data_IF_160759455843
#
_entry.id   IF_160759455843
#
_cell.length_a   1.000
_cell.length_b   1.000
_cell.length_c   1.000
_cell.angle_alpha   90.00
_cell.angle_beta   90.00
_cell.angle_gamma   90.00
#
_symmetry.space_group_name_H-M   'P 1'
#
loop_
_entity.id
_entity.type
_entity.pdbx_description
1 polymer ?
#
# COMPACT_ATOMS: atom_id res chain seq x y z
N UNK A 1 12.52 -13.54 0.30
CA UNK A 1 13.38 -14.34 1.44
C UNK A 1 14.66 -13.73 0.76
N UNK A 2 14.98 -14.15 -0.19
CA UNK A 2 16.74 -14.25 -0.45
C UNK A 2 17.26 -12.91 -0.51
N UNK A 3 16.61 -11.59 -1.03
CA UNK A 3 17.29 -10.54 -0.49
C UNK A 3 17.26 -10.03 0.85
N UNK A 4 16.67 -10.80 1.99
CA UNK A 4 16.89 -10.40 3.09
C UNK A 4 18.43 -11.59 3.48
N UNK A 5 18.37 -12.79 2.98
CA UNK A 5 19.51 -13.34 3.40
C UNK A 5 20.49 -12.54 2.81
N UNK A 6 20.73 -12.36 1.61
CA UNK A 6 22.04 -11.65 0.86
C UNK A 6 22.29 -10.49 1.77
N UNK A 7 21.41 -9.60 2.10
CA UNK A 7 21.64 -8.61 2.83
C UNK A 7 22.38 -8.51 4.34
N UNK A 8 21.50 -9.64 5.06
CA UNK A 8 21.76 -10.29 6.41
C UNK A 8 23.97 -10.91 6.16
N UNK A 9 23.69 -11.39 5.43
CA UNK A 9 25.22 -12.51 5.11
C UNK A 9 26.43 -11.44 4.35
N UNK A 10 25.38 -10.38 3.97
CA UNK A 10 26.60 -9.25 3.02
C UNK A 10 27.01 -8.10 3.82
N UNK A 11 26.11 -7.41 4.79
CA UNK A 11 25.97 -6.70 5.60
C UNK A 11 27.14 -6.56 6.32
N UNK A 12 27.80 -5.23 6.49
CA UNK A 12 28.93 -4.55 7.25
C UNK A 12 29.01 -4.37 8.55
N UNK A 13 27.31 -4.23 8.92
CA UNK A 13 27.34 -4.07 10.52
C UNK A 13 27.37 -5.40 11.29
N UNK A 14 27.61 -4.89 11.97
CA UNK A 14 27.79 -5.89 13.14
C UNK A 14 26.39 -5.90 13.53
N UNK A 15 26.14 -7.24 13.94
CA UNK A 15 24.75 -8.20 14.10
C UNK A 15 23.57 -7.55 13.45
N UNK A 16 23.37 -7.89 11.64
CA UNK A 16 22.84 -7.01 10.90
C UNK A 16 21.22 -7.52 11.11
N UNK A 17 20.48 -6.62 11.37
CA UNK A 17 18.68 -7.18 11.42
C UNK A 17 17.85 -7.27 10.12
N UNK A 18 17.26 -8.34 9.52
CA UNK A 18 16.19 -7.82 8.57
C UNK A 18 15.08 -8.29 9.08
N UNK A 19 13.84 -7.91 8.28
CA UNK A 19 12.95 -8.42 8.93
C UNK A 19 11.80 -8.80 7.17
N UNK A 20 10.98 -9.49 7.42
CA UNK A 20 9.77 -9.86 6.37
C UNK A 20 8.62 -9.80 7.26
N UNK A 21 8.07 -9.26 6.58
CA UNK A 21 6.49 -8.69 7.29
C UNK A 21 5.44 -8.88 6.40
N UNK A 22 3.98 -9.87 6.37
CA UNK A 22 3.68 -9.87 5.92
C UNK A 22 1.89 -8.98 6.99
N UNK A 23 0.87 -8.97 6.13
CA UNK A 23 -0.30 -8.94 6.70
C UNK A 23 -0.39 -9.46 8.42
N UNK A 24 -0.45 -10.71 8.06
CA UNK A 24 -0.73 -11.38 9.63
C UNK A 24 0.35 -11.89 10.00
N UNK A 25 0.47 -12.21 11.14
CA UNK A 25 1.52 -13.06 11.57
C UNK A 25 1.35 -14.26 10.98
N UNK A 26 0.57 -15.37 10.92
CA UNK A 26 0.01 -16.40 10.66
C UNK A 26 -0.06 -16.75 8.94
N UNK A 27 0.48 -15.57 8.09
CA UNK A 27 0.58 -15.28 6.61
C UNK A 27 2.22 -15.53 6.85
N UNK A 28 2.69 -14.87 7.48
CA UNK A 28 4.05 -14.49 7.62
C UNK A 28 4.92 -15.87 7.23
N UNK A 29 4.20 -16.74 8.51
CA UNK A 29 4.54 -18.40 8.69
C UNK A 29 4.32 -19.16 7.76
N UNK A 30 3.06 -19.14 6.99
CA UNK A 30 2.50 -20.19 6.00
C UNK A 30 3.56 -19.74 4.87
N UNK A 31 3.57 -18.94 4.12
CA UNK A 31 4.06 -17.89 3.14
C UNK A 31 5.67 -18.20 3.31
N UNK A 32 6.44 -18.08 4.18
CA UNK A 32 7.95 -17.61 3.96
C UNK A 32 8.80 -18.17 5.23
N UNK A 33 8.46 -18.83 6.41
CA UNK A 33 9.05 -19.56 7.13
C UNK A 33 9.78 -20.98 6.88
N UNK A 34 8.73 -21.64 5.91
CA UNK A 34 9.50 -23.37 5.40
C UNK A 34 10.87 -22.64 4.56
N UNK A 35 10.13 -21.49 3.42
CA UNK A 35 11.13 -21.26 2.52
C UNK A 35 12.72 -20.53 3.23
N UNK A 36 12.75 -19.57 4.35
CA UNK A 36 13.50 -19.14 4.72
C UNK A 36 14.40 -20.09 5.43
N UNK A 37 13.76 -21.31 6.05
CA UNK A 37 15.12 -22.53 6.24
C UNK A 37 15.22 -23.25 5.33
N UNK A 38 14.22 -23.37 4.28
CA UNK A 38 15.41 -23.79 3.32
C UNK A 38 16.23 -23.30 2.21
N UNK A 39 16.10 -22.03 2.49
CA UNK A 39 17.55 -21.71 1.86
C UNK A 39 18.63 -21.21 2.55
N UNK A 40 18.18 -21.17 3.83
CA UNK A 40 19.61 -20.97 4.64
C UNK A 40 19.89 -22.31 5.40
N UNK A 41 19.36 -23.36 5.32
CA UNK A 41 19.86 -24.72 6.15
C UNK A 41 21.50 -25.19 5.42
N UNK A 42 21.51 -24.29 4.14
CA UNK A 42 23.44 -24.43 3.73
C UNK A 42 24.06 -24.11 4.48
N UNK A 43 23.75 -22.65 4.82
CA UNK A 43 24.50 -22.12 5.49
C UNK A 43 25.10 -22.15 6.90
N UNK A 44 26.34 -22.31 7.44
CA UNK A 44 27.06 -23.38 8.18
C UNK A 44 26.65 -22.60 9.90
N UNK A 45 26.16 -23.56 10.49
CA UNK A 45 25.75 -22.88 12.13
C UNK A 45 24.29 -22.24 12.54
N UNK A 46 23.39 -22.35 11.54
CA UNK A 46 22.13 -21.36 11.43
C UNK A 46 21.38 -22.06 12.48
N UNK A 47 20.47 -21.26 13.12
CA UNK A 47 19.68 -21.94 14.25
C UNK A 47 18.38 -21.42 14.11
N UNK A 48 17.63 -21.86 14.16
CA UNK A 48 15.63 -21.82 14.08
C UNK A 48 15.26 -21.31 15.53
N UNK A 49 14.32 -20.58 15.80
CA UNK A 49 13.42 -20.32 16.78
C UNK A 49 11.83 -20.28 16.37
N UNK A 50 11.14 -21.52 16.49
CA UNK A 50 9.91 -21.85 15.24
C UNK A 50 8.72 -20.91 16.15
N UNK A 51 9.24 -20.56 17.34
CA UNK A 51 7.81 -19.56 18.32
C UNK A 51 8.07 -18.28 17.88
N UNK A 52 9.29 -17.53 17.62
CA UNK A 52 9.52 -16.06 17.69
C UNK A 52 9.95 -15.93 15.67
N UNK A 53 9.51 -17.37 14.55
CA UNK A 53 9.88 -17.65 13.69
C UNK A 53 11.01 -16.39 13.06
N UNK A 54 12.09 -17.19 13.58
CA UNK A 54 13.48 -16.14 13.71
C UNK A 54 14.82 -17.11 13.18
N UNK A 55 15.53 -16.68 12.08
CA UNK A 55 16.61 -17.64 11.93
C UNK A 55 17.85 -16.68 12.50
N UNK A 56 19.04 -16.87 12.91
CA UNK A 56 20.23 -16.49 13.51
C UNK A 56 21.19 -17.04 13.25
N UNK A 57 22.07 -16.31 12.50
CA UNK A 57 23.33 -16.64 11.79
C UNK A 57 24.78 -16.54 12.60
N UNK A 58 26.00 -17.24 12.50
CA UNK A 58 26.96 -17.27 12.81
C UNK A 58 27.79 -15.67 12.71
N UNK A 59 27.40 -14.72 11.85
CA UNK A 59 28.13 -13.51 11.93
C UNK A 59 27.21 -12.78 13.04
N UNK A 60 26.31 -13.26 13.64
CA UNK A 60 25.40 -12.65 14.51
C UNK A 60 24.55 -11.72 13.99
N UNK A 61 23.96 -12.11 12.44
CA UNK A 61 22.89 -11.43 11.95
C UNK A 61 21.62 -12.56 12.28
N UNK A 62 20.33 -11.64 11.74
CA UNK A 62 19.23 -12.48 12.39
C UNK A 62 17.54 -12.02 11.60
N UNK A 63 17.20 -13.14 10.92
CA UNK A 63 16.08 -12.77 10.11
C UNK A 63 14.56 -12.99 10.93
N UNK A 64 14.15 -12.24 10.82
CA UNK A 64 12.63 -12.23 11.68
C UNK A 64 11.56 -12.52 10.67
N UNK A 65 10.49 -13.08 11.09
CA UNK A 65 9.17 -12.81 10.36
C UNK A 65 7.98 -12.62 11.66
N UNK A 66 6.82 -11.34 10.74
CA UNK A 66 5.77 -10.69 11.67
C UNK A 66 5.05 -10.34 10.98
N UNK A 67 4.58 -9.89 11.75
CA UNK A 67 2.80 -9.64 11.02
C UNK A 67 2.80 -8.08 11.44
N UNK A 68 1.61 -7.42 10.42
CA UNK A 68 1.57 -6.26 10.28
C UNK A 68 0.25 -5.77 11.43
N UNK A 69 -0.21 -6.87 11.79
CA UNK A 69 -1.20 -6.88 12.62
C UNK A 69 -0.84 -6.27 13.78
N UNK A 70 0.70 -6.62 14.38
CA UNK A 70 0.92 -6.16 15.75
C UNK A 70 2.69 -5.04 15.48
N UNK A 71 2.60 -4.17 14.95
CA UNK A 71 3.98 -3.50 14.08
C UNK A 71 4.51 -2.81 15.60
N UNK A 72 3.73 -2.28 16.67
CA UNK A 72 4.72 -1.77 17.57
C UNK A 72 5.33 -2.29 18.40
N UNK A 73 5.21 -3.58 18.17
CA UNK A 73 6.96 -4.57 18.62
C UNK A 73 7.76 -4.58 17.49
N UNK A 74 7.79 -3.71 16.80
CA UNK A 74 8.94 -3.93 15.82
C UNK A 74 9.85 -2.55 16.45
N UNK A 75 9.28 -1.41 17.12
CA UNK A 75 9.68 -0.23 17.16
C UNK A 75 11.00 -0.08 17.98
N UNK A 76 11.65 0.80 17.74
CA UNK A 76 13.12 0.77 18.67
C UNK A 76 13.98 -0.05 18.05
N UNK A 77 14.02 -1.16 16.90
CA UNK A 77 14.80 -2.38 16.53
C UNK A 77 15.26 -1.15 15.16
N UNK A 78 16.88 -1.48 15.30
CA UNK A 78 18.10 -0.81 14.28
C UNK A 78 17.94 -1.62 12.75
N UNK A 79 17.10 -2.15 11.65
CA UNK A 79 16.89 -2.68 10.98
C UNK A 79 17.99 -2.30 8.97
N UNK A 80 18.59 -3.36 8.66
CA UNK A 80 19.74 -3.26 7.82
C UNK A 80 18.52 -3.75 6.36
N UNK A 81 17.50 -4.67 6.75
CA UNK A 81 16.68 -4.64 5.67
C UNK A 81 15.45 -5.10 6.28
N UNK A 82 14.13 -4.64 5.11
CA UNK A 82 12.63 -5.37 5.74
C UNK A 82 12.11 -5.27 3.75
N UNK A 83 11.13 -6.41 4.03
CA UNK A 83 10.32 -6.99 2.72
C UNK A 83 9.22 -6.78 3.34
N UNK A 84 7.80 -5.88 3.25
CA UNK A 84 6.54 -5.93 3.20
C UNK A 84 6.00 -6.59 2.00
N UNK A 85 5.56 -8.09 2.27
CA UNK A 85 4.81 -8.53 1.44
C UNK A 85 3.71 -8.33 1.51
N UNK A 86 2.82 -8.55 0.64
CA UNK A 86 0.96 -7.47 0.49
C UNK A 86 1.02 -6.10 1.05
N UNK A 87 2.14 -5.41 0.80
CA UNK A 87 1.74 -4.05 1.11
C UNK A 87 0.78 -3.25 1.00
N UNK A 88 -0.13 -3.41 0.11
CA UNK A 88 -1.43 -3.51 -0.64
C UNK A 88 -2.71 -3.31 0.68
N UNK A 89 -2.18 -4.40 1.92
CA UNK A 89 -3.18 -4.86 2.27
C UNK A 89 -2.78 -4.25 3.99
N UNK A 90 -1.79 -3.44 4.42
CA UNK A 90 -0.91 -3.58 5.45
C UNK A 90 -1.66 -1.96 5.56
N UNK A 91 -1.50 -1.18 6.94
CA UNK A 91 -1.89 -0.28 7.43
C UNK A 91 -0.49 0.75 7.00
N UNK A 92 -0.89 2.02 6.05
CA UNK A 92 -0.45 2.79 5.73
C UNK A 92 0.68 3.42 6.94
N UNK A 93 0.38 3.53 8.18
CA UNK A 93 1.03 3.65 9.55
C UNK A 93 2.23 2.61 9.73
N UNK A 94 2.43 1.56 9.13
CA UNK A 94 3.10 0.61 9.37
C UNK A 94 4.85 0.77 8.72
N UNK A 95 4.80 1.27 7.56
CA UNK A 95 5.81 1.77 7.11
C UNK A 95 6.04 3.64 7.39
N UNK A 96 5.12 4.13 7.22
CA UNK A 96 5.45 5.42 7.84
C UNK A 96 6.34 5.90 8.92
N UNK A 97 5.31 5.35 10.05
CA UNK A 97 5.64 5.95 11.85
C UNK A 97 6.66 4.39 12.18
N UNK A 98 6.57 3.50 11.34
CA UNK A 98 7.32 2.45 12.32
C UNK A 98 8.82 2.10 11.81
N UNK A 99 8.23 1.72 10.53
CA UNK A 99 9.83 0.90 9.57
C UNK A 99 10.74 2.35 9.14
N UNK A 100 10.36 2.98 9.04
CA UNK A 100 10.60 4.28 8.34
C UNK A 100 12.20 4.69 9.21
N UNK A 101 11.62 5.10 10.37
CA UNK A 101 12.38 4.86 11.56
C UNK A 101 12.99 3.88 11.76
N UNK A 102 12.81 2.91 12.03
CA UNK A 102 13.73 1.89 12.38
C UNK A 102 14.93 1.39 11.24
N UNK A 103 14.54 1.73 9.79
CA UNK A 103 15.69 1.74 8.96
C UNK A 103 16.42 2.84 8.90
N UNK A 104 16.59 3.68 9.31
CA UNK A 104 16.90 5.16 9.21
C UNK A 104 18.78 5.74 10.06
N UNK A 105 19.13 4.76 11.15
CA UNK A 105 20.38 4.91 11.71
C UNK A 105 21.33 3.97 10.24
N UNK A 106 20.41 2.85 10.44
CA UNK A 106 21.23 1.97 9.53
C UNK A 106 21.53 1.92 8.00
N UNK A 107 20.38 3.20 7.19
CA UNK A 107 20.05 3.28 6.28
C UNK A 107 20.32 2.25 5.22
N UNK A 108 18.81 1.41 6.27
CA UNK A 108 18.34 0.05 5.92
C UNK A 108 18.15 0.18 4.55
N UNK A 109 17.64 -1.28 4.08
CA UNK A 109 16.78 -1.00 2.39
C UNK A 109 15.26 -1.64 2.30
N UNK A 110 13.98 -1.50 1.81
CA UNK A 110 13.07 -1.38 2.15
C UNK A 110 12.41 -2.25 0.60
N UNK A 111 11.85 -3.43 0.57
CA UNK A 111 10.72 -3.56 -0.69
C UNK A 111 9.81 -3.88 -0.47
N UNK A 112 8.79 -3.42 -1.11
CA UNK A 112 7.49 -3.34 -1.22
C UNK A 112 7.30 -4.49 -2.27
N UNK A 113 6.18 -5.29 -2.11
CA UNK A 113 5.40 -6.72 -2.81
C UNK A 113 4.38 -6.42 -2.56
N UNK A 114 3.45 -7.01 -3.33
CA UNK A 114 1.95 -6.86 -3.70
C UNK A 114 1.07 -7.03 -4.65
N UNK A 115 0.27 -7.34 -4.70
CA UNK A 115 -0.89 -7.06 -5.84
C UNK A 115 -1.47 -5.92 -6.18
N UNK A 116 -1.70 -4.96 -6.88
CA UNK A 116 -2.65 -3.52 -6.71
C UNK A 116 -4.13 -4.13 -5.97
N UNK A 117 -4.35 -2.94 -5.67
CA UNK A 117 -5.75 -3.07 -4.78
C UNK A 117 -6.31 -1.45 -4.67
N UNK A 118 -6.37 -0.88 -5.75
CA UNK A 118 -6.66 0.81 -6.44
C UNK A 118 -5.26 1.38 -5.76
N UNK A 119 -6.21 2.89 -5.71
CA UNK A 119 -5.20 3.97 -5.26
C UNK A 119 -5.16 3.82 -4.06
N UNK A 120 -4.10 3.00 -2.98
CA UNK A 120 -4.00 3.22 -1.61
C UNK A 120 -2.44 3.73 -1.48
N UNK A 121 -1.35 3.41 -0.06
CA UNK A 121 -0.49 3.52 0.14
C UNK A 121 0.43 2.88 -0.69
N UNK A 122 0.40 2.13 -1.59
CA UNK A 122 1.14 1.10 -2.33
C UNK A 122 1.27 1.53 -3.96
N UNK A 123 0.22 2.38 -3.92
CA UNK A 123 -0.06 2.76 -5.60
C UNK A 123 1.24 4.12 -5.30
N UNK A 124 0.47 4.50 -4.22
CA UNK A 124 1.57 6.11 -3.68
C UNK A 124 3.27 5.68 -4.12
N UNK A 125 3.50 4.92 -3.61
CA UNK A 125 4.81 4.14 -3.08
C UNK A 125 5.38 4.05 -4.38
N UNK A 126 4.27 3.01 -5.66
CA UNK A 126 5.11 3.31 -7.00
C UNK A 126 5.54 4.39 -7.43
N UNK A 127 4.15 5.23 -7.17
CA UNK A 127 4.26 6.47 -8.00
C UNK A 127 5.41 7.06 -7.75
N UNK A 128 5.93 6.91 -6.43
CA UNK A 128 7.18 7.68 -5.73
C UNK A 128 8.23 7.07 -6.56
N UNK A 129 8.25 5.82 -6.74
CA UNK A 129 9.27 4.92 -7.11
C UNK A 129 10.01 5.51 -8.27
N UNK A 130 8.70 5.63 -8.96
CA UNK A 130 8.56 6.16 -11.25
C UNK A 130 9.55 7.25 -11.03
N UNK A 131 9.14 8.35 -9.98
CA UNK A 131 9.34 9.11 -10.23
C UNK A 131 10.55 9.80 -9.62
N UNK A 132 11.15 8.50 -8.44
CA UNK A 132 12.85 9.01 -7.90
C UNK A 132 13.75 7.95 -8.59
N UNK A 133 15.09 8.58 -9.12
CA UNK A 133 15.86 7.72 -9.65
C UNK A 133 16.88 6.71 -8.11
N UNK A 134 16.64 6.96 -7.56
CA UNK A 134 16.97 6.22 -6.02
C UNK A 134 16.10 4.96 -5.72
N UNK A 135 15.14 4.64 -6.38
CA UNK A 135 14.14 3.74 -6.45
C UNK A 135 13.93 2.91 -7.65
N UNK A 136 13.76 2.12 -7.22
CA UNK A 136 13.44 0.30 -8.38
C UNK A 136 11.85 0.49 -8.18
N UNK A 137 10.88 0.80 -9.28
CA UNK A 137 9.84 0.02 -9.37
C UNK A 137 9.74 -0.94 -10.66
N UNK A 138 8.96 -2.22 -10.07
CA UNK A 138 8.99 -3.04 -11.83
C UNK A 138 7.58 -3.52 -11.54
N UNK A 139 6.54 -3.92 -12.82
CA UNK A 139 5.35 -4.75 -12.76
C UNK A 139 5.99 -5.74 -13.25
N UNK A 140 5.28 -7.18 -13.33
CA UNK A 140 5.10 -8.11 -13.65
C UNK A 140 3.51 -9.35 -14.18
N UNK A 141 3.53 -8.55 -15.14
CA UNK A 141 2.01 -9.06 -15.53
C UNK A 141 2.09 -10.93 -15.67
N UNK A 142 1.13 -11.49 -15.14
CA UNK A 142 0.81 -13.08 -15.45
C UNK A 142 0.84 -13.30 -17.19
N UNK A 143 0.30 -12.33 -17.82
CA UNK A 143 0.53 -12.00 -19.01
C UNK A 143 1.81 -12.30 -20.17
N UNK A 144 2.62 -11.42 -19.50
CA UNK A 144 3.84 -11.25 -20.32
C UNK A 144 5.25 -12.13 -19.76
N UNK A 145 4.85 -12.39 -18.21
CA UNK A 145 5.97 -13.02 -17.48
C UNK A 145 6.43 -14.85 -18.43
N UNK A 146 5.18 -15.84 -18.82
CA UNK A 146 5.22 -16.65 -19.22
C UNK A 146 5.35 -17.91 -18.04
N UNK A 147 5.07 -17.30 -16.50
CA UNK A 147 5.39 -18.28 -15.69
C UNK A 147 3.96 -19.03 -15.21
N UNK A 148 2.84 -18.62 -15.51
CA UNK A 148 1.52 -19.21 -15.45
C UNK A 148 1.25 -19.50 -16.89
N UNK A 149 0.82 -20.53 -16.85
CA UNK A 149 0.33 -21.30 -18.36
C UNK A 149 -0.67 -20.76 -18.88
N UNK A 150 -0.79 -20.62 -20.16
CA UNK A 150 -1.58 -19.80 -21.19
C UNK A 150 -2.93 -20.58 -20.90
N UNK A 151 -3.25 -21.91 -20.88
CA UNK A 151 -4.54 -22.51 -20.25
C UNK A 151 -4.89 -22.40 -19.13
N UNK A 152 -4.48 -21.96 -18.33
CA UNK A 152 -4.70 -21.25 -16.96
C UNK A 152 -5.12 -19.91 -16.67
N UNK A 153 -4.73 -19.49 -17.52
CA UNK A 153 -4.71 -17.56 -17.56
C UNK A 153 -6.05 -17.69 -18.10
N UNK A 154 -6.74 -18.45 -19.43
CA UNK A 154 -7.54 -18.49 -19.86
C UNK A 154 -9.13 -19.18 -19.30
N UNK A 155 -8.35 -19.97 -18.12
CA UNK A 155 -9.37 -20.59 -16.98
C UNK A 155 -9.38 -19.59 -16.19
N UNK A 156 -8.88 -19.30 -15.57
CA UNK A 156 -8.85 -17.59 -14.68
C UNK A 156 -10.23 -16.51 -14.82
N UNK A 157 -9.71 -16.48 -16.49
CA UNK A 157 -10.41 -15.09 -17.41
C UNK A 157 -11.68 -15.48 -17.33
N UNK A 158 -12.09 -16.99 -17.63
CA UNK A 158 -13.65 -17.39 -17.98
C UNK A 158 -14.15 -17.17 -16.47
N UNK A 159 -13.42 -17.62 -15.23
CA UNK A 159 -13.94 -17.76 -13.92
C UNK A 159 -13.90 -16.74 -13.05
N UNK A 160 -13.49 -15.47 -13.58
CA UNK A 160 -13.30 -13.99 -12.60
C UNK A 160 -14.10 -12.90 -13.50
N UNK A 161 -14.22 -11.57 -12.63
CA UNK A 161 -14.79 -10.73 -13.40
C UNK A 161 -13.85 -9.75 -13.89
N UNK A 162 -13.71 -9.41 -15.40
CA UNK A 162 -12.90 -8.58 -16.27
C UNK A 162 -11.97 -7.79 -14.87
N UNK A 163 -12.14 -7.37 -14.25
CA UNK A 163 -11.89 -6.21 -13.16
C UNK A 163 -10.53 -7.75 -11.79
N UNK A 164 -11.64 -8.46 -11.82
CA UNK A 164 -10.51 -8.80 -10.52
C UNK A 164 -9.45 -9.97 -11.35
N UNK A 165 -9.47 -10.18 -12.78
CA UNK A 165 -8.31 -10.66 -13.58
C UNK A 165 -7.56 -9.62 -13.73
N UNK A 166 -8.03 -8.12 -14.19
CA UNK A 166 -7.13 -7.22 -14.69
C UNK A 166 -6.13 -6.87 -13.13
N UNK A 167 -6.74 -7.03 -12.07
CA UNK A 167 -6.10 -6.76 -10.65
C UNK A 167 -5.36 -8.07 -10.45
N UNK A 168 -5.53 -9.14 -10.17
CA UNK A 168 -4.68 -10.23 -10.03
C UNK A 168 -3.70 -10.92 -10.96
N UNK A 169 -4.13 -10.39 -11.83
CA UNK A 169 -3.11 -11.19 -13.15
C UNK A 169 -2.46 -10.18 -14.19
N UNK A 170 -3.09 -9.25 -14.30
CA UNK A 170 -2.60 -7.72 -15.10
C UNK A 170 -1.93 -6.74 -13.99
N UNK A 171 -1.83 -6.73 -12.93
CA UNK A 171 -1.62 -5.93 -11.55
C UNK A 171 -2.21 -4.49 -12.02
N UNK A 172 -3.25 -4.76 -12.48
CA UNK A 172 -4.49 -3.02 -13.03
C UNK A 172 -4.28 -2.78 -11.42
N UNK A 173 -3.98 -1.10 -10.94
CA UNK A 173 -4.62 -0.06 -10.29
C UNK A 173 -6.20 0.26 -10.54
N UNK A 174 -6.74 0.76 -11.59
CA UNK A 174 -7.29 0.98 -11.63
C UNK A 174 -8.86 0.28 -11.72
N UNK A 175 -8.30 -0.89 -11.54
CA UNK A 175 -9.25 -2.65 -11.40
C UNK A 175 -10.70 -1.78 -9.99
N UNK A 176 -11.79 -1.72 -10.67
CA UNK A 176 -12.75 -1.56 -9.30
C UNK A 176 -12.68 -1.98 -7.84
N UNK A 177 -12.36 -1.59 -7.11
CA UNK A 177 -12.23 -2.22 -5.73
C UNK A 177 -13.25 -2.90 -5.50
N UNK A 178 -13.53 -3.99 -5.24
CA UNK A 178 -14.93 -5.23 -4.68
C UNK A 178 -15.73 -4.39 -3.55
N UNK A 179 -17.12 -4.22 -4.61
CA UNK A 179 -17.77 -3.22 -3.49
C UNK A 179 -17.76 -1.88 -3.56
N UNK A 180 -16.65 -1.06 -4.53
CA UNK A 180 -17.02 -0.14 -5.17
C UNK A 180 -18.20 0.26 -5.71
N UNK A 181 -19.61 1.06 -5.96
CA UNK A 181 -20.55 1.43 -6.37
C UNK A 181 -19.94 1.80 -7.43
N UNK A 182 -18.84 3.33 -7.32
CA UNK A 182 -18.95 4.37 -8.71
C UNK A 182 -17.96 3.66 -8.56
N UNK A 183 -16.53 2.36 -9.06
CA UNK A 183 -15.45 2.58 -9.22
C UNK A 183 -14.93 2.66 -11.28
N UNK A 184 -16.10 2.00 -11.64
CA UNK A 184 -15.82 2.41 -13.09
C UNK A 184 -16.32 3.40 -13.98
N UNK A 185 -17.61 4.11 -12.72
CA UNK A 185 -17.62 5.61 -13.50
C UNK A 185 -16.87 6.75 -13.01
N UNK A 186 -15.59 6.44 -12.01
CA UNK A 186 -14.88 7.01 -11.64
C UNK A 186 -13.38 6.83 -12.55
N UNK A 187 -13.67 5.61 -12.63
CA UNK A 187 -12.38 5.54 -14.53
C UNK A 187 -12.90 6.19 -15.85
N UNK A 188 -13.98 6.24 -15.75
CA UNK A 188 -14.22 6.40 -16.96
C UNK A 188 -14.22 7.77 -16.55
N UNK A 189 -14.70 8.99 -15.72
CA UNK A 189 -14.26 10.42 -15.61
C UNK A 189 -13.13 10.75 -15.23
N UNK A 190 -11.97 10.11 -15.23
CA UNK A 190 -10.74 10.05 -15.25
C UNK A 190 -10.06 10.38 -16.72
N UNK A 191 -10.42 9.10 -17.46
CA UNK A 191 -10.44 8.93 -18.73
C UNK A 191 -10.91 10.04 -19.97
N UNK A 192 -12.12 10.51 -19.34
CA UNK A 192 -12.80 11.27 -19.99
C UNK A 192 -12.08 12.72 -19.52
N UNK A 193 -11.07 13.22 -18.38
CA UNK A 193 -10.75 14.51 -18.17
C UNK A 193 -11.51 15.31 -17.22
N UNK A 194 -12.94 14.36 -16.70
CA UNK A 194 -13.40 15.15 -15.58
C UNK A 194 -13.24 15.68 -14.45
N UNK A 195 -12.73 14.39 -14.05
CA UNK A 195 -11.47 14.98 -12.71
C UNK A 195 -10.18 15.59 -12.68
N UNK A 196 -10.74 16.63 -12.89
CA UNK A 196 -9.72 17.86 -13.13
C UNK A 196 -10.03 19.07 -11.65
N UNK A 197 -8.75 20.34 -12.08
CA UNK A 197 -8.97 21.53 -11.57
C UNK A 197 -10.33 22.60 -12.39
N UNK A 198 -11.52 22.63 -11.06
CA UNK A 198 -12.66 22.92 -11.80
C UNK A 198 -12.64 24.69 -10.95
N UNK A 199 -12.61 25.57 -11.90
CA UNK A 199 -13.02 27.00 -11.02
C UNK A 199 -13.99 27.53 -10.58
N UNK A 200 -14.26 28.05 -9.34
CA UNK A 200 -15.32 28.67 -8.98
C UNK A 200 -15.37 29.95 -9.94
N UNK A 201 -16.61 29.86 -10.44
CA UNK A 201 -17.43 30.82 -11.31
C UNK A 201 -18.13 31.24 -10.83
N UNK A 202 -18.26 33.13 -10.25
CA UNK A 202 -18.83 34.13 -9.69
C UNK A 202 -20.09 34.26 -9.95
N UNK A 203 -20.68 34.18 -11.68
CA UNK A 203 -22.11 33.84 -12.14
C UNK A 203 -22.71 32.59 -11.38
N UNK A 204 -22.72 31.92 -10.73
CA UNK A 204 -23.11 30.59 -10.50
C UNK A 204 -23.07 30.40 -8.84
N UNK A 205 -24.51 30.03 -8.49
CA UNK A 205 -24.57 29.63 -7.14
C UNK A 205 -24.03 28.44 -7.31
N UNK A 206 -23.33 28.87 -5.75
CA UNK A 206 -22.79 27.47 -4.93
C UNK A 206 -23.87 26.97 -3.91
N UNK A 207 -24.24 25.45 -4.18
CA UNK A 207 -25.46 24.48 -3.00
C UNK A 207 -24.39 23.59 -2.29
N UNK A 208 -24.37 23.50 -1.61
CA UNK A 208 -23.18 22.31 -0.96
C UNK A 208 -24.09 20.80 -0.20
N UNK A 209 -23.57 20.00 -0.22
CA UNK A 209 -23.72 18.94 0.10
C UNK A 209 -23.09 17.98 1.55
N UNK A 210 -23.87 17.55 2.73
CA UNK A 210 -23.29 17.19 3.75
C UNK A 210 -23.45 15.95 3.89
N UNK A 211 -22.34 15.09 4.11
CA UNK A 211 -21.80 13.56 5.08
C UNK A 211 -21.71 13.95 6.39
N UNK A 212 -22.41 14.05 7.31
CA UNK A 212 -21.92 14.11 8.83
C UNK A 212 -21.84 13.67 9.35
N UNK A 213 -20.53 12.92 9.61
CA UNK A 213 -19.79 11.50 10.40
C UNK A 213 -19.52 12.47 12.03
N UNK A 214 -19.77 11.22 12.85
CA UNK A 214 -19.47 11.52 13.75
C UNK A 214 -18.05 10.62 14.82
N UNK A 215 -17.90 9.64 14.18
CA UNK A 215 -16.75 8.54 14.57
C UNK A 215 -15.48 8.48 13.27
N UNK A 216 -16.48 8.95 12.32
CA UNK A 216 -15.89 9.09 11.04
C UNK A 216 -15.39 10.94 10.08
N UNK A 217 -15.18 10.86 9.42
CA UNK A 217 -15.15 12.40 8.48
C UNK A 217 -16.60 12.74 8.47
N UNK A 218 -16.99 14.35 8.77
CA UNK A 218 -17.62 14.91 8.15
C UNK A 218 -17.30 15.60 6.68
N UNK A 219 -17.95 15.39 6.02
CA UNK A 219 -17.35 15.63 4.38
C UNK A 219 -18.50 16.58 3.95
N UNK A 220 -18.06 17.44 3.18
CA UNK A 220 -18.48 18.86 2.73
C UNK A 220 -18.06 18.94 0.99
N UNK A 221 -18.93 18.84 -0.04
CA UNK A 221 -18.77 18.90 -1.20
C UNK A 221 -19.77 20.73 -1.59
N UNK A 222 -18.70 21.31 -2.49
CA UNK A 222 -19.55 22.42 -3.25
C UNK A 222 -19.27 22.13 -4.55
N UNK A 223 -20.78 22.54 -5.21
CA UNK A 223 -21.10 22.52 -6.09
C UNK A 223 -21.63 23.76 -6.83
N UNK A 224 -21.50 23.77 -8.07
CA UNK A 224 -22.10 24.47 -8.94
C UNK A 224 -23.31 23.85 -10.19
N UNK A 225 -24.29 24.31 -10.57
CA UNK A 225 -25.31 23.67 -11.16
C UNK A 225 -25.54 24.44 -12.33
N UNK A 226 -24.70 24.20 -13.34
CA UNK A 226 -24.95 24.62 -15.28
C UNK A 226 -26.04 24.37 -15.83
N UNK A 227 -26.73 24.49 -16.57
CA UNK A 227 -28.01 23.95 -17.28
C UNK A 227 -27.75 22.08 -17.92
N UNK A 228 -26.12 22.11 -18.29
CA UNK A 228 -25.72 20.71 -18.67
C UNK A 228 -24.76 20.13 -18.07
N UNK A 229 -24.38 20.48 -16.77
CA UNK A 229 -23.19 20.06 -15.55
C UNK A 229 -23.41 20.25 -14.50
N UNK A 230 -23.24 19.80 -13.66
CA UNK A 230 -22.66 19.69 -12.12
C UNK A 230 -21.32 19.70 -11.99
N UNK A 231 -21.07 20.93 -11.54
CA UNK A 231 -19.26 20.94 -11.56
C UNK A 231 -19.28 20.89 -9.63
N UNK A 232 -18.62 19.88 -9.12
CA UNK A 232 -17.54 19.75 -8.31
C UNK A 232 -16.41 21.19 -7.80
N UNK A 233 -16.64 22.31 -7.80
CA UNK A 233 -15.54 22.54 -7.16
C UNK A 233 -14.46 22.33 -6.33
N UNK A 234 -15.23 22.16 -4.93
CA UNK A 234 -14.57 22.10 -3.72
C UNK A 234 -14.79 20.77 -2.88
N UNK A 235 -14.09 19.80 -2.32
CA UNK A 235 -14.60 19.17 -1.20
C UNK A 235 -13.20 19.20 -0.29
N UNK A 236 -14.30 19.29 1.54
CA UNK A 236 -13.55 19.58 2.02
C UNK A 236 -14.16 18.61 3.60
N UNK A 237 -12.49 17.89 4.32
CA UNK A 237 -13.29 17.04 5.34
C UNK A 237 -12.46 17.30 6.40
N UNK A 238 -13.10 17.03 7.73
CA UNK A 238 -13.11 16.95 9.35
C UNK A 238 -13.44 15.92 10.14
N UNK A 239 -12.27 15.62 10.41
CA UNK A 239 -12.31 14.72 11.63
C UNK A 239 -12.31 15.24 13.00
N UNK A 240 -12.76 14.81 13.64
CA UNK A 240 -13.11 14.99 15.73
C UNK A 240 -13.23 16.84 15.58
N UNK A 241 -14.11 17.52 14.67
CA UNK A 241 -14.39 18.50 14.74
C UNK A 241 -15.55 19.19 15.41
N UNK A 242 -16.42 20.29 15.39
CA UNK A 242 -17.14 20.33 16.06
C UNK A 242 -18.05 21.65 14.87
N UNK A 243 -19.37 20.72 14.85
CA UNK A 243 -20.31 21.85 13.78
C UNK A 243 -20.68 22.73 14.12
N UNK A 244 -20.10 24.21 14.64
CA UNK A 244 -20.08 25.50 14.97
C UNK A 244 -18.19 25.48 13.96
N UNK A 245 -17.28 24.73 14.34
CA UNK A 245 -16.41 25.09 13.74
C UNK A 245 -16.43 24.80 12.23
N UNK A 246 -17.21 24.01 11.58
CA UNK A 246 -17.46 23.39 10.51
C UNK A 246 -18.07 24.39 9.88
N UNK A 247 -19.16 24.60 10.77
CA UNK A 247 -19.89 26.14 9.61
C UNK A 247 -19.06 27.25 9.44
N UNK A 248 -18.31 27.37 10.95
CA UNK A 248 -17.88 29.62 10.83
C UNK A 248 -16.44 28.65 9.36
N UNK A 249 -16.20 27.78 9.25
CA UNK A 249 -14.90 27.30 8.12
C UNK A 249 -15.78 27.13 6.42
N UNK A 250 -17.16 27.17 6.61
CA UNK A 250 -18.12 26.67 5.04
C UNK A 250 -18.41 28.04 5.00
N UNK A 251 -18.57 28.91 5.73
CA UNK A 251 -19.06 30.23 6.03
C UNK A 251 -17.88 31.43 5.85
N UNK A 252 -16.31 30.85 6.06
CA UNK A 252 -15.55 31.91 5.25
C UNK A 252 -14.86 31.92 3.82
N UNK A 253 -15.50 31.10 2.89
CA UNK A 253 -15.67 30.61 1.79
C UNK A 253 -15.85 31.80 0.64
N UNK A 254 -15.46 31.96 -0.52
CA UNK A 254 -15.75 33.39 -1.03
C UNK A 254 -17.06 33.11 -1.96
N UNK A 255 -17.81 32.07 -1.60
CA UNK A 255 -18.75 32.00 -2.51
C UNK A 255 -19.93 31.19 -1.81
#
# INVERSE_FOLDING_TARGET
>A
INELVKKVMTCKHKNPRAVYLAPLHKQAKAVAWDMLKEYTRVIPNTTFNESELRADFANGGRITLAGSDNPDGLRGLSLDAVVLDEFSQMSPRVFAEILRPCLSDRLGSCIFIGTPQGHNQFYDMYQHAEANSDWFAVTHKASETGIVDSEELLSAQNSMTPEQYAQEFECSWSAAIRGAYYGGLMDDAEEQGRVTSVPYDPTMKVVTSWDLGINDSTVIWFWQIAPTEMRAIECIAFQSTGLPEIIKEVASRPY
#
